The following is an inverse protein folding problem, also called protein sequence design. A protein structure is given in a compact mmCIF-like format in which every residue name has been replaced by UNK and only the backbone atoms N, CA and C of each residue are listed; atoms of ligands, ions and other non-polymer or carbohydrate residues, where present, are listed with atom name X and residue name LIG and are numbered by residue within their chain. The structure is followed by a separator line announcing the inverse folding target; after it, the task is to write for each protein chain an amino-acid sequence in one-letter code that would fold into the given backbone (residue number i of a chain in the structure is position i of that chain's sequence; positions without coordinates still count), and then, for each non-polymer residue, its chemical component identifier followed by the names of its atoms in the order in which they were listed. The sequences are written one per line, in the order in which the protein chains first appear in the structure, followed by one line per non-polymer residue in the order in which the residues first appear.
data_IF_088361442391
#
_entry.id   IF_088361442391
#
_cell.length_a   1.000
_cell.length_b   1.000
_cell.length_c   1.000
_cell.angle_alpha   90.00
_cell.angle_beta   90.00
_cell.angle_gamma   90.00
#
_symmetry.space_group_name_H-M   'P 1'
#
loop_
_entity.id
_entity.type
_entity.pdbx_description
1 polymer ?
#
# COMPACT_ATOMS: atom_id res chain seq x y z
N UNK A 1 -12.14 -3.91 -6.92
CA UNK A 1 -10.67 -3.62 -7.08
C UNK A 1 -10.46 -4.23 -8.49
N UNK A 2 -9.97 -3.44 -9.64
CA UNK A 2 -9.39 -4.14 -10.60
C UNK A 2 -7.97 -4.12 -10.09
N UNK A 3 -6.98 -5.30 -10.47
CA UNK A 3 -6.02 -5.45 -10.33
C UNK A 3 -4.67 -4.38 -10.18
N UNK A 4 -4.49 -3.67 -9.33
CA UNK A 4 -4.17 -2.11 -8.64
C UNK A 4 -2.64 -2.75 -8.48
N UNK A 5 -2.82 -3.72 -7.21
CA UNK A 5 -1.77 -4.09 -6.36
C UNK A 5 -1.20 -5.72 -6.79
N UNK A 6 0.08 -5.58 -6.32
CA UNK A 6 0.24 -6.96 -6.03
C UNK A 6 -0.44 -7.95 -4.99
N UNK A 7 -0.86 -9.12 -5.26
CA UNK A 7 -1.54 -9.97 -3.69
C UNK A 7 -0.57 -9.65 -2.72
N UNK A 8 0.89 -10.09 -2.36
CA UNK A 8 1.46 -9.57 -1.51
C UNK A 8 1.74 -8.23 -1.37
N UNK A 9 1.50 -7.13 -1.83
CA UNK A 9 1.91 -5.66 -1.59
C UNK A 9 0.10 -5.63 -0.45
N UNK A 10 -0.75 -5.81 -0.68
CA UNK A 10 -2.04 -5.71 -0.44
C UNK A 10 -1.80 -6.89 0.94
N UNK A 11 -1.09 -7.95 1.13
CA UNK A 11 -0.86 -8.58 2.48
C UNK A 11 -0.35 -8.22 3.53
N UNK A 12 0.58 -7.20 3.09
CA UNK A 12 1.78 -6.29 3.60
C UNK A 12 1.12 -5.32 4.26
N UNK A 13 0.45 -5.10 3.03
CA UNK A 13 -0.03 -3.53 3.98
C UNK A 13 -1.33 -3.45 5.13
N UNK A 14 -1.92 -4.82 4.82
CA UNK A 14 -2.97 -5.56 5.61
C UNK A 14 -2.38 -6.09 6.97
N UNK A 15 -1.69 -6.55 6.66
CA UNK A 15 -0.42 -6.80 8.30
C UNK A 15 0.28 -5.77 9.01
N UNK A 16 0.31 -4.95 8.16
CA UNK A 16 0.93 -3.43 8.73
C UNK A 16 -0.13 -2.71 9.69
N UNK A 17 -1.06 -2.54 8.99
CA UNK A 17 -2.60 -1.96 9.43
C UNK A 17 -3.16 -2.75 10.85
N UNK A 18 -2.81 -4.26 11.13
CA UNK A 18 -3.36 -5.10 12.32
C UNK A 18 -4.24 -5.46 12.13
N UNK A 19 -4.87 -5.34 11.07
CA UNK A 19 -6.39 -5.51 10.19
C UNK A 19 -7.77 -4.59 10.79
N UNK A 20 -6.97 -3.67 10.91
CA UNK A 20 -7.65 -2.24 11.18
C UNK A 20 -8.18 -1.88 9.69
N UNK A 21 -9.31 -1.95 9.58
CA UNK A 21 -10.08 -1.95 8.01
C UNK A 21 -9.71 -0.56 7.28
N UNK A 22 -9.91 0.53 8.47
CA UNK A 22 -10.28 1.79 8.28
C UNK A 22 -8.93 2.42 7.54
N UNK A 23 -7.25 2.02 8.26
CA UNK A 23 -6.60 2.66 8.74
C UNK A 23 -6.06 1.57 7.39
N UNK A 24 -6.57 0.33 6.89
CA UNK A 24 -6.04 -0.26 5.54
C UNK A 24 -6.75 0.71 4.53
N UNK A 25 -7.37 1.09 4.44
CA UNK A 25 -8.55 1.76 3.63
C UNK A 25 -7.44 2.82 2.98
N UNK A 26 -7.09 3.83 4.26
CA UNK A 26 -6.03 4.87 3.89
C UNK A 26 -4.84 4.88 3.26
N UNK A 27 -4.38 3.39 3.87
CA UNK A 27 -2.84 3.17 3.12
C UNK A 27 -2.75 2.91 1.82
N UNK A 28 -3.89 1.97 1.61
CA UNK A 28 -3.93 1.23 0.15
C UNK A 28 -4.27 2.73 -0.30
N UNK A 29 -5.51 3.57 -0.41
CA UNK A 29 -5.30 5.06 -0.94
C UNK A 29 -3.98 5.71 -1.35
N UNK A 30 -3.06 5.93 -0.16
CA UNK A 30 -2.15 7.05 -0.23
C UNK A 30 -1.04 6.14 -1.05
N UNK A 31 -0.88 4.72 -0.76
CA UNK A 31 0.37 4.05 -1.81
C UNK A 31 -0.12 3.93 -2.95
N UNK A 32 -1.40 3.94 -3.50
CA UNK A 32 -1.72 3.97 -4.71
C UNK A 32 -1.46 5.63 -5.35
N UNK A 33 -1.67 6.58 -4.47
CA UNK A 33 -1.64 7.88 -5.16
C UNK A 33 0.00 8.20 -5.59
N UNK A 34 1.01 7.66 -4.06
CA UNK A 34 1.95 7.77 -4.74
C UNK A 34 2.94 7.07 -5.42
N UNK A 35 2.30 5.81 -6.33
CA UNK A 35 2.51 4.90 -7.27
C UNK A 35 2.31 5.66 -8.29
N UNK A 36 1.14 6.37 -8.90
CA UNK A 36 0.53 7.26 -9.61
C UNK A 36 1.56 8.37 -9.74
N UNK A 37 2.14 9.23 -8.77
CA UNK A 37 3.62 10.33 -8.95
C UNK A 37 4.46 10.05 -9.35
N UNK A 38 4.80 8.74 -9.08
CA UNK A 38 5.98 7.82 -9.45
C UNK A 38 5.88 6.84 -10.73
N UNK A 39 4.86 7.63 -11.24
CA UNK A 39 4.84 6.96 -12.61
C UNK A 39 4.39 5.73 -12.54
N UNK A 40 4.52 4.54 -11.83
CA UNK A 40 4.00 3.23 -11.93
C UNK A 40 3.16 3.04 -12.35
N UNK A 41 2.59 2.13 -13.10
CA UNK A 41 1.35 1.57 -13.16
C UNK A 41 0.25 0.67 -12.51
N UNK A 42 1.29 0.05 -11.44
CA UNK A 42 0.89 -1.00 -10.44
C UNK A 42 1.82 -0.65 -9.09
N UNK A 43 0.83 -1.61 -8.11
CA UNK A 43 1.44 -1.26 -6.68
C UNK A 43 2.14 -2.42 -6.59
N UNK A 44 3.44 -3.10 -6.46
CA UNK A 44 4.31 -3.83 -6.40
C UNK A 44 4.60 -3.98 -5.13
N UNK A 45 5.21 -5.04 -4.31
CA UNK A 45 5.13 -5.52 -2.93
C UNK A 45 6.42 -4.53 -2.15
N UNK A 46 7.34 -3.98 -3.17
CA UNK A 46 8.79 -3.27 -2.83
C UNK A 46 8.35 -2.02 -2.64
N UNK A 47 7.34 -1.24 -3.61
CA UNK A 47 6.83 0.02 -3.31
C UNK A 47 6.10 0.09 -2.11
N UNK A 48 4.84 -0.75 -1.89
CA UNK A 48 4.27 -1.11 -0.58
C UNK A 48 5.01 -0.92 0.38
N UNK A 49 6.16 -1.49 0.92
CA UNK A 49 7.05 -2.11 2.01
C UNK A 49 8.25 -0.54 2.37
N UNK A 50 8.33 0.17 0.96
CA UNK A 50 8.88 1.47 0.93
C UNK A 50 8.07 2.46 1.44
N UNK A 51 6.85 2.51 1.06
CA UNK A 51 5.65 3.25 1.32
C UNK A 51 5.50 3.43 2.32
N UNK A 52 5.36 1.91 3.26
CA UNK A 52 5.21 1.63 4.67
C UNK A 52 6.44 1.62 5.48
N UNK A 53 7.39 2.17 5.43
CA UNK A 53 8.91 2.19 6.06
C UNK A 53 9.13 3.74 6.25
N UNK A 54 8.54 4.65 4.94
CA UNK A 54 8.48 5.94 5.44
C UNK A 54 7.29 6.43 5.90
N UNK A 55 6.37 5.64 6.87
CA UNK A 55 5.17 6.17 7.59
C UNK A 55 5.70 6.13 9.01
N UNK A 56 5.61 6.81 9.75
CA UNK A 56 5.50 7.17 11.21
C UNK A 56 4.77 5.89 12.26
N UNK A 57 5.02 5.02 11.90
CA UNK A 57 4.65 3.57 12.66
C UNK A 57 3.41 3.43 13.23
N UNK A 58 2.90 2.49 11.71
CA UNK A 58 1.12 2.09 11.81
C UNK A 58 1.91 0.98 12.56
#
# INVERSE_FOLDING_TARGET
MKHYFEPEAIEQIYAATKGDMRKFEEVVTDCRERAKELKHSFVEVNLARSFLAEQPTV
#
